data_IF_907581422542
#
_entry.id   IF_907581422542
#
_cell.length_a   1.000
_cell.length_b   1.000
_cell.length_c   1.000
_cell.angle_alpha   90.00
_cell.angle_beta   90.00
_cell.angle_gamma   90.00
#
_symmetry.space_group_name_H-M   'P 1'
#
loop_
_entity.id
_entity.type
_entity.pdbx_description
1 polymer ?
#
# COMPACT_ATOMS: atom_id res chain seq x y z
N UNK A 1 -27.44 6.89 -8.41
CA UNK A 1 -27.90 6.78 -7.50
C UNK A 1 -26.76 6.23 -6.66
N UNK A 2 -26.41 7.28 -5.85
CA UNK A 2 -24.65 6.95 -5.12
C UNK A 2 -25.13 5.54 -4.01
N UNK A 3 -25.05 4.58 -4.52
CA UNK A 3 -24.85 3.58 -3.52
C UNK A 3 -23.14 3.40 -3.25
N UNK A 4 -22.79 4.33 -2.52
CA UNK A 4 -22.15 4.02 -1.29
C UNK A 4 -22.09 3.15 -0.20
N UNK A 5 -22.83 1.64 -0.46
CA UNK A 5 -22.97 1.25 0.85
C UNK A 5 -21.85 0.43 1.43
N UNK A 6 -21.41 0.86 2.40
CA UNK A 6 -20.82 0.15 3.24
C UNK A 6 -21.04 -1.23 3.94
N UNK A 7 -21.61 -1.58 3.41
CA UNK A 7 -22.52 -3.02 3.51
C UNK A 7 -21.16 -4.03 3.01
N UNK A 8 -20.29 -3.17 2.24
CA UNK A 8 -19.33 -3.90 1.40
C UNK A 8 -18.23 -4.06 2.30
N UNK A 9 -18.09 -3.47 3.43
CA UNK A 9 -16.41 -3.77 3.97
C UNK A 9 -16.50 -5.32 4.68
N UNK A 10 -17.27 -5.81 5.01
CA UNK A 10 -17.23 -7.40 5.64
C UNK A 10 -16.66 -8.20 4.10
N UNK A 11 -16.86 -7.81 3.15
CA UNK A 11 -16.62 -9.36 1.82
C UNK A 11 -15.40 -8.55 1.32
N UNK A 12 -15.11 -7.35 1.61
CA UNK A 12 -13.84 -6.47 1.18
C UNK A 12 -12.26 -7.02 2.11
N UNK A 13 -12.95 -7.18 3.72
CA UNK A 13 -11.97 -7.60 4.62
C UNK A 13 -10.86 -8.68 4.42
N UNK A 14 -11.56 -9.69 3.73
CA UNK A 14 -10.38 -11.36 3.43
C UNK A 14 -9.81 -10.79 2.73
N UNK A 15 -9.76 -9.98 1.42
CA UNK A 15 -9.07 -9.64 0.17
C UNK A 15 -8.41 -8.66 0.68
N UNK A 16 -8.32 -7.58 1.67
CA UNK A 16 -7.44 -7.23 2.46
C UNK A 16 -6.68 -7.49 3.02
N UNK A 17 -6.74 -8.43 4.48
CA UNK A 17 -6.16 -9.28 4.78
C UNK A 17 -5.18 -10.18 4.41
N UNK A 18 -5.42 -10.59 2.97
CA UNK A 18 -4.70 -11.63 2.58
C UNK A 18 -3.74 -10.38 2.24
N UNK A 19 -3.62 -9.60 1.25
CA UNK A 19 -2.92 -8.23 1.01
C UNK A 19 -1.75 -7.87 1.81
N UNK A 20 -2.74 -7.68 3.05
CA UNK A 20 -1.67 -7.07 4.18
C UNK A 20 -1.01 -8.52 4.65
N UNK A 21 -1.11 -9.32 5.01
CA UNK A 21 -0.68 -10.84 5.32
C UNK A 21 0.39 -11.21 3.82
N UNK A 22 0.67 -11.19 2.83
CA UNK A 22 1.33 -10.99 1.71
C UNK A 22 2.66 -9.86 2.26
N UNK A 23 2.09 -8.67 2.34
CA UNK A 23 2.86 -7.40 2.50
C UNK A 23 3.72 -7.62 3.87
N UNK A 24 3.44 -8.19 4.67
CA UNK A 24 3.90 -8.65 6.11
C UNK A 24 5.22 -9.48 5.59
N UNK A 25 4.62 -10.62 4.75
CA UNK A 25 5.49 -11.50 4.38
C UNK A 25 7.29 -10.95 3.61
N UNK A 26 6.20 -10.00 3.06
CA UNK A 26 7.32 -9.24 1.99
C UNK A 26 8.55 -8.66 3.15
N UNK A 27 7.86 -7.90 3.94
CA UNK A 27 8.75 -6.99 4.65
C UNK A 27 9.64 -8.06 6.16
N UNK A 28 9.21 -8.81 6.24
CA UNK A 28 10.15 -10.05 6.98
C UNK A 28 11.18 -10.11 5.97
N UNK A 29 10.77 -10.88 4.64
CA UNK A 29 12.23 -11.33 3.73
C UNK A 29 12.91 -10.28 3.44
N UNK A 30 12.63 -8.39 3.48
CA UNK A 30 13.38 -7.82 3.32
C UNK A 30 14.09 -7.39 4.45
N UNK A 31 13.53 -7.45 5.42
CA UNK A 31 14.47 -7.61 6.98
C UNK A 31 15.33 -7.87 6.77
N UNK A 32 15.65 -9.66 6.51
CA UNK A 32 16.46 -10.69 6.63
C UNK A 32 17.60 -10.00 5.11
N UNK A 33 17.72 -9.36 4.30
CA UNK A 33 18.08 -9.55 3.06
C UNK A 33 18.23 -8.17 3.51
N UNK A 34 18.19 -7.08 4.23
CA UNK A 34 18.88 -5.48 4.31
C UNK A 34 19.73 -6.12 6.00
N UNK A 35 19.30 -6.33 7.19
CA UNK A 35 19.85 -6.59 8.50
C UNK A 35 21.40 -7.87 8.03
N UNK A 36 20.88 -8.81 7.69
CA UNK A 36 22.23 -9.98 6.97
C UNK A 36 22.71 -9.47 5.89
N UNK A 37 22.33 -8.20 5.04
CA UNK A 37 23.39 -7.77 3.90
C UNK A 37 23.61 -8.88 3.31
N UNK A 38 22.21 -9.67 3.04
CA UNK A 38 22.31 -10.68 1.92
C UNK A 38 22.04 -10.09 0.53
N UNK A 39 22.15 -10.84 -0.82
CA UNK A 39 21.86 -10.55 -1.70
C UNK A 39 20.15 -10.34 -2.37
N UNK A 40 19.91 -10.20 -2.98
CA UNK A 40 18.02 -10.60 -3.51
C UNK A 40 17.68 -11.50 -3.39
N UNK A 41 16.83 -11.87 -2.64
CA UNK A 41 16.44 -13.60 -2.71
C UNK A 41 14.53 -13.24 -3.79
N UNK A 42 15.09 -14.29 -4.74
CA UNK A 42 13.82 -14.70 -5.16
C UNK A 42 12.30 -14.35 -4.34
N UNK A 43 12.53 -14.84 -3.30
CA UNK A 43 11.51 -14.92 -2.38
C UNK A 43 10.72 -13.78 -2.04
N UNK A 44 11.70 -12.46 -1.86
CA UNK A 44 11.17 -11.15 -1.76
C UNK A 44 10.23 -10.93 -2.81
N UNK A 45 10.69 -10.87 -4.17
CA UNK A 45 10.13 -10.56 -5.65
C UNK A 45 8.78 -11.79 -5.39
N UNK A 46 9.02 -13.10 -5.53
CA UNK A 46 7.93 -13.26 -5.28
C UNK A 46 6.69 -12.97 -4.45
N UNK A 47 6.94 -12.68 -3.28
CA UNK A 47 5.94 -12.09 -1.91
C UNK A 47 5.44 -10.71 -2.71
N UNK A 48 6.62 -9.69 -2.94
CA UNK A 48 6.46 -8.63 -3.51
C UNK A 48 5.55 -8.75 -4.59
N UNK A 49 5.52 -9.43 -5.71
CA UNK A 49 4.66 -9.69 -6.79
C UNK A 49 3.10 -10.12 -6.62
N UNK A 50 3.42 -11.05 -5.59
CA UNK A 50 1.87 -11.97 -5.34
C UNK A 50 1.12 -10.95 -4.52
N UNK A 51 1.56 -9.47 -3.74
CA UNK A 51 1.03 -8.69 -2.87
C UNK A 51 0.55 -7.39 -3.90
N UNK A 52 1.15 -7.10 -5.03
CA UNK A 52 0.43 -6.55 -6.24
C UNK A 52 -0.63 -6.94 -6.99
N UNK A 53 -0.17 -8.55 -7.36
CA UNK A 53 -1.16 -8.87 -7.67
C UNK A 53 -2.33 -9.12 -7.18
N UNK A 54 -2.46 -9.28 -5.25
CA UNK A 54 -3.66 -9.21 -4.95
C UNK A 54 -4.25 -7.79 -4.60
N UNK A 55 -3.37 -6.91 -4.85
CA UNK A 55 -3.60 -5.29 -4.87
C UNK A 55 -4.79 -4.93 -5.92
N UNK A 56 -4.54 -5.29 -7.22
CA UNK A 56 -4.99 -5.27 -8.44
C UNK A 56 -5.83 -6.36 -8.40
N UNK A 57 -6.33 -7.45 -8.01
CA UNK A 57 -7.50 -8.30 -8.04
C UNK A 57 -8.43 -7.53 -6.97
N UNK A 58 -8.29 -7.07 -6.12
CA UNK A 58 -8.52 -6.01 -5.20
C UNK A 58 -9.38 -5.49 -5.62
N UNK A 59 -8.49 -4.30 -6.31
CA UNK A 59 -8.93 -3.11 -7.13
C UNK A 59 -9.66 -3.45 -7.94
N UNK A 60 -9.66 -4.65 -9.13
CA UNK A 60 -10.54 -5.16 -10.20
C UNK A 60 -11.67 -5.72 -9.52
N UNK A 61 -11.93 -6.59 -8.71
CA UNK A 61 -13.19 -6.91 -8.32
C UNK A 61 -14.29 -5.68 -7.17
N UNK A 62 -13.41 -4.70 -6.55
CA UNK A 62 -14.19 -3.01 -6.19
C UNK A 62 -14.78 -2.80 -7.92
N UNK A 63 -13.99 -2.32 -8.64
CA UNK A 63 -14.50 -1.99 -10.04
C UNK A 63 -15.60 -2.86 -10.72
N UNK A 64 -15.98 -3.70 -11.10
CA UNK A 64 -16.49 -4.71 -11.83
C UNK A 64 -17.39 -5.45 -10.69
N UNK A 65 -17.66 -5.31 -9.86
CA UNK A 65 -18.54 -5.60 -8.75
C UNK A 65 -19.71 -4.49 -7.95
N UNK A 66 -18.83 -3.40 -7.91
CA UNK A 66 -19.25 -2.29 -7.41
C UNK A 66 -19.32 -1.01 -7.66
N UNK A 67 -18.84 -0.42 -8.93
CA UNK A 67 -19.02 0.79 -9.15
C UNK A 67 -18.31 0.73 -10.60
N UNK A 68 -19.07 1.56 -11.88
CA UNK A 68 -18.68 1.56 -13.13
C UNK A 68 -17.99 2.52 -13.63
N UNK A 69 -17.84 3.45 -12.53
CA UNK A 69 -16.62 4.96 -12.25
C UNK A 69 -15.17 4.30 -11.81
N UNK A 70 -14.50 3.23 -12.00
CA UNK A 70 -13.00 3.69 -11.28
C UNK A 70 -11.57 3.42 -12.32
N UNK A 71 -11.31 3.66 -12.91
CA UNK A 71 -9.82 3.78 -13.26
C UNK A 71 -9.19 2.03 -14.11
N UNK A 72 -8.46 2.96 -15.24
CA UNK A 72 -7.66 1.74 -15.69
C UNK A 72 -6.67 1.49 -14.49
N UNK A 73 -7.05 0.14 -13.75
CA UNK A 73 -5.70 -0.57 -12.99
C UNK A 73 -4.90 -1.29 -13.52
N UNK A 74 -4.84 -0.49 -14.87
CA UNK A 74 -3.32 -1.79 -16.03
C UNK A 74 -2.57 -0.56 -15.31
N UNK A 75 -2.90 0.90 -15.25
CA UNK A 75 -1.45 1.66 -15.32
C UNK A 75 -0.67 0.84 -13.47
N UNK A 76 -1.08 0.89 -12.33
CA UNK A 76 -0.70 0.09 -11.48
C UNK A 76 0.15 -1.45 -11.49
N UNK A 77 -0.80 -2.33 -12.45
CA UNK A 77 -0.37 -3.52 -12.90
C UNK A 77 0.95 -3.30 -14.07
N UNK A 78 0.87 -2.27 -14.65
CA UNK A 78 1.92 -2.55 -16.09
C UNK A 78 3.11 -1.69 -14.74
N UNK A 79 3.39 -0.91 -14.15
CA UNK A 79 4.30 -0.13 -13.17
C UNK A 79 4.90 -1.85 -12.25
N UNK A 80 3.84 -2.41 -11.51
CA UNK A 80 4.37 -3.17 -10.72
C UNK A 80 4.75 -4.37 -11.53
N UNK A 81 4.23 -5.25 -12.52
CA UNK A 81 4.66 -6.12 -13.39
C UNK A 81 6.20 -5.41 -13.86
N UNK A 82 6.06 -4.32 -14.68
CA UNK A 82 7.93 -3.70 -14.83
C UNK A 82 8.77 -3.80 -13.61
N UNK A 83 8.00 -4.05 -12.61
CA UNK A 83 8.65 -3.11 -11.14
C UNK A 83 9.64 -5.18 -11.08
N UNK A 84 8.52 -5.82 -11.06
CA UNK A 84 8.82 -7.40 -10.63
C UNK A 84 9.75 -8.40 -11.28
N UNK A 85 9.54 -7.51 -12.84
CA UNK A 85 10.11 -8.25 -13.85
C UNK A 85 12.05 -7.45 -13.99
N UNK A 86 12.04 -6.45 -13.87
CA UNK A 86 13.60 -5.70 -13.77
C UNK A 86 13.73 -6.07 -12.36
N UNK A 87 12.84 -6.12 -11.25
CA UNK A 87 13.43 -7.02 -10.19
C UNK A 87 14.28 -7.80 -10.05
N UNK A 88 13.40 -9.27 -10.26
CA UNK A 88 13.65 -10.66 -10.58
C UNK A 88 15.32 -10.37 -11.71
N UNK A 89 15.19 -10.04 -12.58
CA UNK A 89 16.57 -9.83 -14.01
C UNK A 89 17.28 -9.07 -13.23
N UNK A 90 17.27 -8.09 -12.59
CA UNK A 90 18.73 -7.76 -12.64
C UNK A 90 18.91 -7.49 -10.70
N UNK A 91 17.99 -8.86 -10.23
CA UNK A 91 18.62 -9.69 -8.79
C UNK A 91 19.96 -10.15 -9.30
N UNK A 92 21.32 -9.84 -9.07
CA UNK A 92 22.59 -9.70 -9.60
C UNK A 92 23.30 -10.38 -8.19
N UNK A 93 24.09 -10.80 -7.45
CA UNK A 93 25.19 -11.52 -6.70
C UNK A 93 25.93 -10.47 -6.07
N UNK A 94 25.21 -9.15 -6.05
CA UNK A 94 25.91 -8.23 -5.19
C UNK A 94 25.16 -7.54 -4.17
N UNK A 95 25.26 -7.12 -2.77
CA UNK A 95 24.98 -6.82 -2.04
C UNK A 95 23.99 -5.26 -2.04
N UNK A 96 22.81 -5.47 -1.37
CA UNK A 96 22.19 -4.11 -1.54
C UNK A 96 22.92 -2.90 -0.74
N UNK A 97 22.79 -2.19 -1.64
CA UNK A 97 23.12 -0.67 -0.67
C UNK A 97 21.78 0.29 -1.72
N UNK A 98 21.39 0.89 -0.31
CA UNK A 98 20.39 2.27 0.01
C UNK A 98 20.79 3.29 0.01
N UNK A 99 20.87 4.13 -1.06
CA UNK A 99 20.90 5.36 -1.34
C UNK A 99 20.15 6.57 -0.26
N UNK A 100 20.64 6.94 0.18
CA UNK A 100 20.48 7.47 1.62
C UNK A 100 20.42 9.15 1.26
N UNK A 101 20.77 10.00 0.30
CA UNK A 101 21.02 10.79 -0.30
C UNK A 101 20.45 11.22 -1.19
N UNK A 102 18.57 12.26 -0.78
CA UNK A 102 17.77 12.72 -1.83
C UNK A 102 18.20 13.59 -2.35
N UNK A 103 19.38 14.42 -2.35
CA UNK A 103 20.43 15.31 -3.08
C UNK A 103 21.21 14.82 -4.43
N UNK A 104 21.15 13.30 -4.67
CA UNK A 104 21.80 12.40 -5.85
C UNK A 104 21.07 12.71 -7.11
N UNK A 105 22.00 12.55 -8.09
CA UNK A 105 21.40 12.48 -9.43
C UNK A 105 20.18 11.47 -9.32
N UNK A 106 19.96 10.49 -9.15
CA UNK A 106 19.25 9.11 -9.05
C UNK A 106 17.70 10.32 -8.48
N UNK A 107 17.87 10.90 -7.18
CA UNK A 107 16.58 11.55 -6.86
C UNK A 107 15.72 12.70 -7.64
N UNK A 108 16.32 12.99 -8.87
CA UNK A 108 16.13 13.56 -9.95
C UNK A 108 15.32 12.58 -10.80
N UNK A 109 15.86 11.65 -11.24
CA UNK A 109 14.75 10.53 -11.53
C UNK A 109 13.55 9.79 -10.81
N UNK A 110 13.77 9.72 -9.78
CA UNK A 110 13.24 9.58 -8.90
C UNK A 110 11.71 10.92 -9.06
N UNK A 111 11.73 11.95 -8.40
CA UNK A 111 11.42 12.78 -8.68
C UNK A 111 10.68 13.09 -10.04
N UNK A 112 10.88 13.52 -11.42
CA UNK A 112 10.53 13.19 -12.40
C UNK A 112 9.47 12.39 -12.70
N UNK A 113 9.76 10.80 -12.42
CA UNK A 113 8.74 9.53 -12.91
C UNK A 113 7.82 9.54 -11.66
N UNK A 114 7.87 9.66 -10.23
CA UNK A 114 6.58 10.18 -9.84
C UNK A 114 5.61 11.33 -10.35
N UNK A 115 6.31 12.28 -10.38
CA UNK A 115 5.40 13.44 -10.74
C UNK A 115 4.94 13.14 -11.68
N UNK A 116 5.24 12.29 -13.20
CA UNK A 116 5.29 12.07 -13.89
C UNK A 116 4.01 10.87 -13.92
N UNK A 117 4.12 9.71 -13.29
CA UNK A 117 2.59 9.14 -12.85
C UNK A 117 2.08 10.14 -11.98
N UNK A 118 2.01 10.64 -11.02
CA UNK A 118 1.08 10.85 -10.07
C UNK A 118 0.33 12.02 -10.65
N UNK A 119 0.61 12.87 -11.62
CA UNK A 119 -0.07 13.65 -12.49
C UNK A 119 -0.99 12.84 -13.76
N UNK A 120 -0.44 11.85 -13.98
CA UNK A 120 -1.58 11.45 -14.92
C UNK A 120 -2.54 10.02 -14.08
N UNK A 121 -2.35 10.10 -13.11
CA UNK A 121 -3.08 9.43 -11.89
C UNK A 121 -4.06 10.61 -11.62
N UNK A 122 -3.78 11.66 -11.26
CA UNK A 122 -4.22 12.70 -10.59
C UNK A 122 -5.45 13.36 -12.00
N UNK A 123 -5.02 13.17 -13.29
CA UNK A 123 -5.92 13.60 -14.03
C UNK A 123 -6.49 12.69 -14.90
N UNK A 124 -6.41 11.24 -14.92
CA UNK A 124 -7.00 10.38 -14.74
C UNK A 124 -8.02 9.52 -13.63
N UNK A 125 -7.99 10.10 -12.77
CA UNK A 125 -9.40 10.02 -11.39
C UNK A 125 -10.69 10.83 -12.20
N UNK A 126 -11.45 9.79 -12.25
CA UNK A 126 -13.06 10.28 -12.90
C UNK A 126 -14.08 9.78 -11.81
N UNK A 127 -13.99 10.40 -10.54
CA UNK A 127 -15.00 10.22 -9.13
C UNK A 127 -15.64 11.34 -9.14
N UNK A 128 -16.70 11.29 -8.88
CA UNK A 128 -18.07 11.79 -8.18
C UNK A 128 -17.98 12.26 -6.92
N UNK A 129 -16.99 13.75 -6.17
CA UNK A 129 -17.08 13.55 -4.83
C UNK A 129 -18.19 14.54 -4.15
N UNK A 130 -19.52 14.85 -5.24
CA UNK A 130 -21.00 14.93 -4.84
C UNK A 130 -21.41 13.52 -4.14
N UNK A 131 -21.20 12.42 -3.91
CA UNK A 131 -21.51 11.22 -3.57
C UNK A 131 -21.34 11.09 -2.08
N UNK A 132 -20.77 12.01 -1.12
CA UNK A 132 -20.34 11.86 0.27
C UNK A 132 -21.39 12.76 1.10
N UNK A 133 -21.67 11.80 1.85
CA UNK A 133 -23.10 12.68 2.62
C UNK A 133 -22.48 12.89 3.93
N UNK A 134 -21.13 12.76 4.50
CA UNK A 134 -20.86 13.38 5.42
C UNK A 134 -18.91 13.63 6.16
N UNK A 135 -18.23 14.51 6.38
CA UNK A 135 -16.91 14.94 6.12
C UNK A 135 -16.02 13.78 6.53
N UNK A 136 -16.42 12.64 7.26
CA UNK A 136 -15.74 12.17 7.89
C UNK A 136 -15.16 10.48 6.57
N UNK A 137 -16.36 10.36 5.53
CA UNK A 137 -16.48 9.54 4.74
C UNK A 137 -15.15 10.40 3.75
N UNK A 138 -15.77 11.60 3.21
CA UNK A 138 -14.83 12.05 2.34
C UNK A 138 -13.42 12.31 2.73
N UNK A 139 -13.02 11.81 4.10
CA UNK A 139 -11.74 11.69 4.42
C UNK A 139 -11.32 10.40 4.43
N UNK A 140 -11.89 9.59 4.33
CA UNK A 140 -11.78 7.91 4.00
C UNK A 140 -11.34 7.75 2.35
N UNK A 141 -12.56 8.15 2.23
CA UNK A 141 -12.36 8.22 0.16
C UNK A 141 -11.62 8.92 -0.13
N UNK A 142 -11.08 10.12 0.22
CA UNK A 142 -9.49 10.35 -0.15
C UNK A 142 -8.71 9.88 0.12
N UNK A 143 -8.55 9.35 1.26
CA UNK A 143 -7.59 8.33 1.56
C UNK A 143 -7.24 7.36 1.00
N UNK A 144 -8.25 6.69 0.70
CA UNK A 144 -8.24 5.64 -0.01
C UNK A 144 -8.10 6.04 -1.91
N UNK A 145 -8.73 6.91 -1.90
CA UNK A 145 -8.74 7.12 -3.68
C UNK A 145 -7.22 8.04 -4.04
N UNK A 146 -6.95 8.90 -3.13
CA UNK A 146 -5.68 10.00 -3.70
C UNK A 146 -4.49 9.77 -2.19
N UNK A 147 -4.38 9.28 -1.23
CA UNK A 147 -3.60 9.51 -0.88
C UNK A 147 -2.67 7.72 -0.46
N UNK A 148 -3.37 6.41 -0.47
CA UNK A 148 -2.78 5.46 -0.41
C UNK A 148 -2.24 5.52 -2.08
N UNK A 149 -3.04 4.98 -3.27
CA UNK A 149 -2.14 5.19 -4.38
C UNK A 149 -0.80 5.94 -4.81
N UNK A 150 -0.85 7.03 -4.38
CA UNK A 150 0.20 8.10 -4.47
C UNK A 150 1.24 7.43 -3.35
N UNK A 151 1.28 7.23 -2.49
CA UNK A 151 1.84 6.75 -1.04
C UNK A 151 2.82 5.58 -1.82
N UNK A 152 2.12 4.87 -2.41
CA UNK A 152 1.92 3.08 -2.82
C UNK A 152 3.00 3.42 -3.90
N UNK A 153 2.84 4.39 -4.99
CA UNK A 153 3.63 4.44 -5.83
C UNK A 153 4.98 5.18 -6.12
N UNK A 154 4.73 6.55 -4.52
CA UNK A 154 6.06 7.05 -4.64
C UNK A 154 7.30 5.75 -3.73
N UNK A 155 6.36 4.89 -2.95
CA UNK A 155 7.12 3.59 -2.38
C UNK A 155 8.29 2.96 -3.29
N UNK A 156 6.68 2.62 -4.08
CA UNK A 156 7.29 1.79 -5.20
C UNK A 156 8.46 2.28 -6.06
N UNK A 157 8.28 3.27 -6.49
CA UNK A 157 9.63 3.71 -7.44
C UNK A 157 10.73 4.31 -6.69
N UNK A 158 10.72 4.61 -5.23
CA UNK A 158 11.68 5.23 -4.18
C UNK A 158 12.20 3.61 -4.32
N UNK A 159 11.60 3.01 -3.49
CA UNK A 159 12.28 1.50 -3.82
C UNK A 159 12.81 0.94 -4.80
N UNK A 160 12.94 1.05 -6.63
CA UNK A 160 13.17 0.67 -7.33
C UNK A 160 14.55 1.58 -7.69
N UNK A 161 14.55 2.89 -7.22
CA UNK A 161 15.76 3.67 -6.97
C UNK A 161 16.32 3.49 -6.06
N UNK A 162 16.35 2.28 -5.03
CA UNK A 162 17.14 2.39 -4.05
C UNK A 162 17.05 2.93 -2.91
N UNK A 163 16.44 4.33 -2.91
CA UNK A 163 16.17 4.76 -1.32
C UNK A 163 15.39 4.82 -0.53
N UNK A 164 16.26 4.70 0.98
CA UNK A 164 16.33 4.36 1.55
C UNK A 164 14.73 5.07 2.21
N UNK A 165 14.21 6.14 1.72
CA UNK A 165 12.76 6.99 2.15
C UNK A 165 11.95 6.24 1.77
N UNK A 166 12.10 4.76 0.76
CA UNK A 166 11.00 4.08 0.30
C UNK A 166 10.62 3.47 2.04
N UNK A 167 11.19 3.08 2.82
CA UNK A 167 10.65 2.22 4.20
C UNK A 167 9.97 3.56 5.12
N UNK A 168 9.96 5.00 5.33
CA UNK A 168 9.76 5.59 5.54
C UNK A 168 8.28 5.98 5.20
N UNK A 169 7.87 5.95 4.15
CA UNK A 169 6.75 6.30 2.82
C UNK A 169 6.10 4.81 3.38
N UNK A 170 6.55 3.36 3.59
CA UNK A 170 5.76 2.33 3.91
C UNK A 170 5.13 2.19 5.10
N UNK A 171 5.88 2.95 5.98
CA UNK A 171 5.75 3.02 7.66
C UNK A 171 4.53 4.18 7.27
N UNK A 172 4.72 5.36 6.76
CA UNK A 172 3.33 6.48 7.18
C UNK A 172 2.24 5.52 6.07
N UNK A 173 2.68 4.82 5.49
CA UNK A 173 1.18 4.10 4.61
C UNK A 173 0.37 3.37 5.93
N UNK A 174 1.35 2.31 6.69
CA UNK A 174 0.56 1.57 7.63
C UNK A 174 0.50 2.54 8.78
N UNK A 175 0.58 3.24 9.14
CA UNK A 175 0.39 4.40 9.75
C UNK A 175 -1.02 4.82 9.64
N UNK A 176 -1.64 4.98 8.60
CA UNK A 176 -2.32 6.03 7.71
C UNK A 176 -3.60 4.47 8.24
N UNK A 177 -3.41 3.42 7.88
CA UNK A 177 -4.08 2.61 7.72
C UNK A 177 -4.36 2.17 9.32
N UNK A 178 -3.88 2.11 10.12
CA UNK A 178 -4.45 1.79 11.44
C UNK A 178 -4.91 3.14 12.39
N UNK A 179 -4.70 4.33 11.71
CA UNK A 179 -5.66 5.68 11.99
C UNK A 179 -7.23 4.95 10.95
N UNK A 180 -6.95 4.48 10.04
CA UNK A 180 -8.04 4.57 9.09
C UNK A 180 -9.06 3.26 9.76
N UNK A 181 -8.41 2.11 10.38
CA UNK A 181 -9.08 0.88 11.05
C UNK A 181 -9.60 1.63 12.36
N UNK A 182 -9.08 2.48 13.03
CA UNK A 182 -9.87 3.16 14.23
C UNK A 182 -10.84 3.98 13.79
N UNK A 183 -11.22 4.54 12.86
CA UNK A 183 -12.05 5.58 12.28
C UNK A 183 -12.89 4.52 12.07
N UNK A 184 -13.08 2.92 11.39
CA UNK A 184 -14.00 2.31 10.91
C UNK A 184 -14.77 1.72 12.28
N UNK A 185 -14.17 1.57 13.35
CA UNK A 185 -14.39 1.26 14.85
C UNK A 185 -15.51 2.15 15.42
N UNK A 186 -15.00 3.46 15.23
CA UNK A 186 -16.04 4.77 15.59
C UNK A 186 -16.92 4.66 14.83
N UNK A 187 -17.48 4.45 13.61
CA UNK A 187 -18.25 4.78 12.89
C UNK A 187 -19.22 3.72 12.73
N UNK A 188 -19.30 2.18 13.40
CA UNK A 188 -19.58 0.99 13.36
C UNK A 188 -20.17 0.95 14.53
N UNK A 189 -19.75 1.99 15.66
CA UNK A 189 -20.20 2.01 17.17
C UNK A 189 -21.29 3.19 17.01
N UNK A 190 -20.91 4.66 16.44
CA UNK A 190 -22.14 5.21 16.18
C UNK A 190 -23.21 5.36 15.52
N UNK A 191 -23.42 4.41 14.28
CA UNK A 191 -24.14 3.91 13.42
C UNK A 191 -25.00 2.60 13.99
N UNK A 192 -25.15 2.45 15.37
CA UNK A 192 -25.19 1.58 15.54
C UNK A 192 -25.50 0.06 15.27
N UNK A 193 -24.55 -0.26 14.63
CA UNK A 193 -24.44 -1.35 13.65
C UNK A 193 -24.70 -2.47 14.57
N UNK A 194 -25.02 -3.54 13.99
CA UNK A 194 -26.09 -4.63 14.63
C UNK A 194 -24.93 -5.72 14.82
N UNK A 195 -24.28 -6.34 16.40
CA UNK A 195 -23.61 -7.16 17.28
C UNK A 195 -22.73 -8.12 16.47
N UNK A 196 -23.36 -8.68 15.94
CA UNK A 196 -22.11 -9.34 14.85
C UNK A 196 -21.19 -8.96 13.50
N UNK A 197 -21.76 -7.76 13.16
CA UNK A 197 -21.35 -6.48 12.20
C UNK A 197 -19.79 -6.12 13.03
N UNK A 198 -20.38 -5.79 14.34
CA UNK A 198 -19.70 -4.73 15.17
C UNK A 198 -18.59 -5.79 15.35
N UNK A 199 -18.70 -6.91 15.82
CA UNK A 199 -17.68 -7.89 16.49
C UNK A 199 -16.42 -8.25 14.95
N UNK A 200 -17.39 -8.67 14.13
CA UNK A 200 -16.27 -8.89 12.83
C UNK A 200 -15.51 -7.93 12.77
N UNK A 201 -16.08 -6.36 12.72
CA UNK A 201 -15.12 -5.37 12.42
C UNK A 201 -14.00 -5.16 13.64
N UNK A 202 -14.47 -5.39 14.70
CA UNK A 202 -13.35 -5.30 15.68
C UNK A 202 -12.30 -6.45 15.29
N UNK A 203 -12.60 -7.78 15.32
CA UNK A 203 -11.81 -8.53 15.17
C UNK A 203 -10.85 -8.69 13.81
N UNK A 204 -11.40 -8.22 12.49
CA UNK A 204 -10.51 -8.19 11.30
C UNK A 204 -9.57 -7.09 11.96
N UNK A 205 -9.88 -5.59 12.86
CA UNK A 205 -9.42 -4.24 12.79
C UNK A 205 -8.14 -4.83 14.10
N UNK A 206 -8.28 -5.85 14.68
CA UNK A 206 -7.20 -6.34 15.70
C UNK A 206 -6.01 -7.16 14.93
N UNK A 207 -6.56 -8.00 13.65
CA UNK A 207 -5.30 -8.85 13.46
C UNK A 207 -4.75 -7.42 12.56
N UNK A 208 -5.78 -6.42 12.02
CA UNK A 208 -4.69 -5.46 11.69
C UNK A 208 -3.99 -4.41 12.16
N UNK A 209 -4.32 -4.34 13.53
CA UNK A 209 -3.57 -3.36 14.06
C UNK A 209 -2.22 -4.35 14.42
N UNK A 210 -2.04 -5.36 14.73
CA UNK A 210 -1.14 -6.51 15.26
C UNK A 210 -0.03 -6.38 13.80
N UNK A 211 -0.94 -6.80 12.48
CA UNK A 211 0.59 -6.54 11.67
C UNK A 211 0.96 -5.29 11.25
N UNK A 212 0.20 -3.94 11.49
CA UNK A 212 0.50 -3.08 10.73
C UNK A 212 1.99 -2.36 11.86
N UNK A 213 1.38 -2.59 13.20
CA UNK A 213 2.46 -2.01 14.46
C UNK A 213 3.65 -2.91 14.17
N UNK A 214 3.55 -4.30 13.78
CA UNK A 214 4.45 -5.16 13.65
C UNK A 214 5.11 -4.96 12.39
N UNK A 215 4.57 -4.66 11.08
CA UNK A 215 5.25 -3.75 9.89
C UNK A 215 6.02 -2.52 10.22
N UNK A 216 5.49 -1.84 10.96
CA UNK A 216 6.29 -0.31 10.88
C UNK A 216 7.75 -1.04 11.69
N UNK A 217 7.47 -1.36 12.90
CA UNK A 217 8.46 -2.09 13.23
C UNK A 217 9.67 -2.79 12.95
N UNK A 218 9.18 -3.84 12.09
CA UNK A 218 10.50 -4.07 10.99
C UNK A 218 10.85 -3.12 10.12
N UNK A 219 9.98 -2.32 9.21
CA UNK A 219 10.79 -1.44 8.79
C UNK A 219 11.37 -0.04 9.05
N UNK A 220 10.58 0.27 10.50
CA UNK A 220 12.09 1.22 11.25
C UNK A 220 13.48 0.53 11.28
N UNK A 221 13.15 -0.97 12.01
CA UNK A 221 15.10 -1.51 11.98
C UNK A 221 15.45 -1.69 10.74
N UNK A 222 14.95 -1.58 9.64
CA UNK A 222 15.41 -1.60 8.40
C UNK A 222 16.18 -0.41 8.14
N UNK A 223 15.26 0.91 8.30
CA UNK A 223 16.04 2.15 7.77
C UNK A 223 16.84 2.06 9.14
N UNK A 224 16.99 2.03 9.84
CA UNK A 224 18.09 2.26 11.06
C UNK A 224 19.32 1.57 10.57
N UNK A 225 18.87 0.52 10.36
CA UNK A 225 20.24 -0.81 9.51
C UNK A 225 21.09 0.20 8.09
N UNK A 226 20.17 0.74 7.62
CA UNK A 226 20.59 1.51 6.72
C UNK A 226 20.86 2.73 6.43
N UNK A 227 20.79 3.33 7.60
CA UNK A 227 21.33 5.03 8.06
C UNK A 227 22.56 5.00 8.61
N UNK A 228 23.09 3.51 9.41
CA UNK A 228 24.49 2.78 9.94
C UNK A 228 25.31 2.51 9.18
N UNK A 229 25.03 1.95 7.76
CA UNK A 229 25.84 1.51 6.93
C UNK A 229 26.26 2.51 6.00
#
# INVERSE_FOLDING_TARGET
MCNLGFVLVPLADPFRLTGLFILFLCWYVLRQIVINQKKWDALFWLFFASFLVSLVSYGYLKNHLYAENIFSYDVIIYCAVVIVVCGLLFSKNRHINFENNLMSKRAIFLFITFVGFALLYVLTLNFDFNCSTTPYLVFIILLQIIVYPLLLLFGIIAFLYRFSACFAVFMAAMALFLVECALFIVDSIINSASYGILLTRLFFCLIYFIYGSVSIYILNECRISVRKS
#
